data_IF_144648236275
#
_entry.id   IF_144648236275
#
_cell.length_a   1.000
_cell.length_b   1.000
_cell.length_c   1.000
_cell.angle_alpha   90.00
_cell.angle_beta   90.00
_cell.angle_gamma   90.00
#
_symmetry.space_group_name_H-M   'P 1'
#
loop_
_entity.id
_entity.type
_entity.pdbx_description
1 polymer ?
#
# COMPACT_ATOMS: atom_id res chain seq x y z
N UNK A 1 -8.47 10.72 -29.31
CA UNK A 1 -7.70 9.79 -28.05
C UNK A 1 -7.16 9.96 -26.82
N UNK A 2 -7.48 8.77 -25.98
CA UNK A 2 -7.39 8.83 -24.84
C UNK A 2 -5.95 9.09 -24.16
N UNK A 3 -5.68 9.62 -22.75
CA UNK A 3 -4.57 9.82 -21.99
C UNK A 3 -3.43 8.37 -22.30
N UNK A 4 -4.51 7.48 -22.09
CA UNK A 4 -4.59 6.03 -22.06
C UNK A 4 -3.58 5.78 -23.65
N UNK A 5 -4.54 5.82 -24.55
CA UNK A 5 -3.63 5.48 -25.98
C UNK A 5 -2.00 6.18 -26.51
N UNK A 6 -1.90 7.48 -25.65
CA UNK A 6 -0.92 7.67 -25.96
C UNK A 6 0.28 7.51 -25.42
N UNK A 7 -0.07 6.80 -24.33
CA UNK A 7 1.22 6.07 -23.06
C UNK A 7 1.18 4.81 -23.86
N UNK A 8 0.24 4.16 -24.51
CA UNK A 8 0.48 2.34 -24.78
C UNK A 8 1.66 2.34 -25.48
N UNK A 9 2.07 3.28 -25.80
CA UNK A 9 3.29 2.70 -27.02
C UNK A 9 4.48 3.40 -26.63
N UNK A 10 4.67 3.46 -25.10
CA UNK A 10 6.08 3.99 -24.30
C UNK A 10 6.28 2.83 -23.20
N UNK A 11 5.08 1.83 -22.97
CA UNK A 11 5.55 0.68 -22.33
C UNK A 11 5.30 -0.54 -22.94
N UNK A 12 5.88 -1.60 -22.50
CA UNK A 12 5.94 -2.86 -22.97
C UNK A 12 5.42 -4.24 -21.60
N UNK A 13 4.85 -4.80 -21.85
CA UNK A 13 4.23 -6.22 -20.66
C UNK A 13 5.84 -6.83 -20.76
N UNK A 14 6.92 -6.28 -20.73
CA UNK A 14 8.13 -7.50 -20.53
C UNK A 14 8.98 -7.20 -19.82
N UNK A 15 10.01 -8.48 -19.36
CA UNK A 15 10.80 -8.16 -18.36
C UNK A 15 12.53 -7.18 -18.93
N UNK A 16 12.25 -7.10 -20.14
CA UNK A 16 13.63 -5.98 -20.43
C UNK A 16 12.88 -4.75 -20.27
N UNK A 17 11.65 -4.47 -19.76
CA UNK A 17 11.26 -2.91 -19.79
C UNK A 17 11.70 -2.56 -18.43
N UNK A 18 12.64 -1.55 -18.54
CA UNK A 18 13.27 -0.63 -17.10
C UNK A 18 12.81 0.17 -16.29
N UNK A 19 11.79 0.89 -17.10
CA UNK A 19 10.99 2.15 -16.61
C UNK A 19 11.60 3.38 -16.88
N UNK A 20 10.75 4.45 -16.81
CA UNK A 20 11.47 5.63 -16.98
C UNK A 20 12.34 6.44 -15.80
N UNK A 21 11.72 5.78 -14.76
CA UNK A 21 12.20 7.01 -13.03
C UNK A 21 10.56 7.45 -12.66
N UNK A 22 10.64 7.20 -11.12
CA UNK A 22 10.39 8.03 -10.61
C UNK A 22 9.98 9.38 -10.67
N UNK A 23 8.05 10.04 -10.91
CA UNK A 23 8.31 11.28 -11.12
C UNK A 23 8.49 11.43 -13.14
N UNK A 24 8.82 10.38 -13.72
CA UNK A 24 8.91 10.60 -15.37
C UNK A 24 7.17 10.90 -15.67
N UNK A 25 6.50 10.24 -15.83
CA UNK A 25 5.06 10.09 -16.19
C UNK A 25 4.71 11.77 -15.97
N UNK A 26 4.59 12.14 -14.49
CA UNK A 26 3.96 14.14 -14.43
C UNK A 26 4.50 14.66 -14.79
N UNK A 27 6.45 14.69 -15.31
CA UNK A 27 7.28 15.30 -15.83
C UNK A 27 6.39 15.69 -17.83
N UNK A 28 6.86 14.12 -17.97
CA UNK A 28 5.88 14.06 -19.84
C UNK A 28 4.43 14.35 -19.59
N UNK A 29 3.57 14.48 -18.96
CA UNK A 29 2.18 15.37 -18.87
C UNK A 29 2.82 17.05 -19.20
N UNK A 30 3.62 17.02 -18.27
CA UNK A 30 3.49 18.75 -18.37
C UNK A 30 4.42 19.12 -19.48
N UNK A 31 5.06 18.56 -19.64
CA UNK A 31 6.00 18.64 -21.24
C UNK A 31 5.36 18.49 -22.25
N UNK A 32 4.24 17.72 -22.21
CA UNK A 32 3.17 17.78 -23.53
C UNK A 32 2.22 19.00 -23.39
N UNK A 33 1.83 18.96 -22.29
CA UNK A 33 0.99 20.53 -22.35
C UNK A 33 1.21 21.81 -22.42
N UNK A 34 2.62 21.77 -21.97
CA UNK A 34 3.78 23.11 -21.97
C UNK A 34 3.97 23.45 -24.11
N UNK A 35 3.69 21.98 -24.69
CA UNK A 35 4.10 22.17 -26.24
C UNK A 35 2.99 22.48 -26.88
N UNK A 36 1.38 22.60 -26.22
CA UNK A 36 0.13 22.52 -26.71
C UNK A 36 0.20 21.11 -27.59
N UNK A 37 0.67 19.74 -27.11
CA UNK A 37 0.73 18.44 -27.95
C UNK A 37 -0.18 17.57 -27.23
N UNK A 38 -1.21 18.25 -26.73
CA UNK A 38 -1.92 18.17 -25.73
C UNK A 38 -3.43 17.00 -26.23
N UNK A 39 -3.49 15.81 -26.54
CA UNK A 39 -4.72 15.03 -26.74
C UNK A 39 -5.93 16.14 -26.30
N UNK A 40 -5.62 17.10 -25.13
CA UNK A 40 -6.77 17.38 -24.26
C UNK A 40 -6.95 19.35 -24.53
N UNK A 41 -6.24 19.63 -25.87
CA UNK A 41 -6.46 21.27 -25.82
C UNK A 41 -6.66 21.67 -24.83
N UNK A 42 -6.57 22.89 -24.39
CA UNK A 42 -7.26 23.68 -22.96
C UNK A 42 -7.24 23.21 -21.73
N UNK A 43 -7.23 22.06 -21.34
CA UNK A 43 -7.33 21.65 -19.95
C UNK A 43 -6.12 21.06 -19.59
N UNK A 44 -5.72 21.59 -18.69
CA UNK A 44 -4.41 20.97 -17.68
C UNK A 44 -4.85 19.54 -16.77
N UNK A 45 -4.72 18.84 -17.30
CA UNK A 45 -4.61 17.32 -16.88
C UNK A 45 -3.53 17.66 -15.84
N UNK A 46 -4.03 17.25 -14.44
CA UNK A 46 -3.34 16.87 -13.21
C UNK A 46 -2.20 15.92 -13.27
N UNK A 47 -2.77 14.77 -13.93
CA UNK A 47 -2.50 13.25 -14.08
C UNK A 47 -2.45 12.45 -15.24
N UNK A 48 -2.14 11.17 -14.83
CA UNK A 48 -2.78 9.92 -15.29
C UNK A 48 -4.01 9.20 -14.23
N UNK A 49 -4.96 9.23 -14.70
CA UNK A 49 -5.79 8.49 -13.48
C UNK A 49 -5.92 6.90 -13.31
N UNK A 50 -4.57 6.55 -13.37
CA UNK A 50 -4.30 5.37 -13.11
C UNK A 50 -3.27 4.87 -12.52
N UNK A 51 -2.87 4.66 -11.28
CA UNK A 51 -1.79 4.76 -10.54
C UNK A 51 -0.65 3.30 -10.76
N UNK A 52 -1.84 2.50 -10.96
CA UNK A 52 -0.70 1.04 -11.25
C UNK A 52 -0.31 1.48 -12.71
N UNK A 53 -0.56 1.86 -13.80
CA UNK A 53 -0.30 2.14 -14.99
C UNK A 53 0.95 3.09 -14.77
N UNK A 54 1.11 4.18 -14.07
CA UNK A 54 1.72 5.24 -13.12
C UNK A 54 2.76 4.64 -13.18
N UNK A 55 2.77 3.74 -12.23
CA UNK A 55 3.70 2.86 -11.28
C UNK A 55 4.94 1.70 -12.03
N UNK A 56 3.80 1.23 -12.64
CA UNK A 56 4.95 0.72 -14.15
C UNK A 56 5.42 0.84 -15.25
N UNK A 57 4.43 2.28 -15.31
CA UNK A 57 5.78 3.14 -16.20
C UNK A 57 7.02 3.56 -15.28
N UNK A 58 6.96 4.19 -14.60
CA UNK A 58 8.13 4.86 -13.98
C UNK A 58 9.09 3.73 -13.49
N UNK A 59 8.22 2.50 -12.83
CA UNK A 59 9.19 1.23 -12.17
C UNK A 59 10.01 0.47 -12.74
N UNK A 60 9.35 0.01 -13.96
CA UNK A 60 9.11 -0.90 -15.20
C UNK A 60 8.97 -2.38 -14.51
N UNK A 61 9.10 -3.09 -15.03
CA UNK A 61 8.87 -4.51 -14.95
C UNK A 61 9.08 -5.16 -13.84
N UNK A 62 10.34 -5.24 -13.46
CA UNK A 62 11.15 -5.84 -12.36
C UNK A 62 10.51 -4.36 -10.89
N UNK A 63 10.35 -3.29 -10.78
CA UNK A 63 10.45 -2.63 -9.80
C UNK A 63 9.22 -2.71 -9.45
N UNK A 64 7.96 -2.47 -10.61
CA UNK A 64 6.70 -3.21 -10.23
C UNK A 64 6.62 -4.22 -10.02
N UNK A 65 6.80 -5.34 -10.42
CA UNK A 65 6.72 -6.77 -10.14
C UNK A 65 7.08 -6.68 -8.33
N UNK A 66 8.00 -6.19 -8.02
CA UNK A 66 8.69 -6.21 -6.09
C UNK A 66 7.60 -5.26 -5.74
N UNK A 67 7.72 -4.49 -5.90
CA UNK A 67 6.10 -3.51 -5.05
C UNK A 67 4.86 -4.45 -5.30
N UNK A 68 4.45 -5.24 -6.03
CA UNK A 68 3.21 -6.03 -6.10
C UNK A 68 3.53 -6.91 -4.85
N UNK A 69 4.96 -7.80 -4.93
CA UNK A 69 4.66 -8.75 -3.74
C UNK A 69 5.48 -8.76 -2.78
N UNK A 70 6.03 -7.00 -2.19
CA UNK A 70 6.46 -6.34 -1.13
C UNK A 70 4.77 -6.29 -0.97
N UNK A 71 4.05 -5.57 -1.61
CA UNK A 71 2.89 -5.50 -0.99
C UNK A 71 1.45 -6.80 -0.92
N UNK A 72 2.02 -7.80 -1.47
CA UNK A 72 1.65 -8.86 -1.16
C UNK A 72 2.33 -9.99 0.19
N UNK A 73 3.05 -10.40 -0.35
CA UNK A 73 4.20 -11.51 0.79
C UNK A 73 4.54 -10.21 1.91
N UNK A 74 5.44 -9.37 1.64
CA UNK A 74 5.93 -8.37 2.58
C UNK A 74 4.76 -8.08 4.00
N UNK A 75 3.76 -7.63 3.24
CA UNK A 75 2.56 -7.08 3.98
C UNK A 75 1.48 -8.46 5.06
N UNK A 76 1.14 -8.85 3.92
CA UNK A 76 -0.19 -9.95 4.10
C UNK A 76 0.56 -11.23 5.00
N UNK A 77 1.62 -11.65 4.42
CA UNK A 77 1.99 -12.90 5.15
C UNK A 77 2.77 -12.78 6.17
N UNK A 78 3.30 -11.56 6.39
CA UNK A 78 4.30 -11.15 7.69
C UNK A 78 3.10 -11.04 8.77
N UNK A 79 1.83 -10.06 8.40
CA UNK A 79 0.84 -9.99 9.48
C UNK A 79 0.27 -11.24 9.83
N UNK A 80 0.43 -12.31 8.83
CA UNK A 80 -0.36 -13.81 9.60
C UNK A 80 0.53 -14.45 10.08
N UNK A 81 1.95 -13.90 10.35
CA UNK A 81 2.63 -14.91 11.19
C UNK A 81 2.72 -14.08 12.45
N UNK A 82 2.59 -12.73 12.48
CA UNK A 82 2.41 -11.98 13.68
C UNK A 82 1.29 -11.66 14.50
N UNK A 83 0.30 -11.48 13.59
CA UNK A 83 -1.15 -11.31 14.84
C UNK A 83 -1.99 -11.60 13.94
N UNK A 84 -1.69 -12.86 13.31
CA UNK A 84 -2.93 -14.13 13.27
C UNK A 84 -3.26 -14.15 11.71
N UNK A 85 -4.31 -14.96 11.57
CA UNK A 85 -5.15 -14.99 10.17
C UNK A 85 -5.99 -14.23 9.97
N UNK A 86 -6.81 -13.90 10.84
CA UNK A 86 -7.72 -12.77 11.10
C UNK A 86 -7.58 -11.37 10.68
N UNK A 87 -6.58 -10.95 11.35
CA UNK A 87 -6.06 -9.73 11.14
C UNK A 87 -5.14 -9.73 9.77
N UNK A 88 -4.71 -11.13 9.09
CA UNK A 88 -4.22 -10.91 8.00
C UNK A 88 -5.41 -11.03 6.86
N UNK A 89 -6.31 -11.24 6.99
CA UNK A 89 -7.65 -11.43 6.14
C UNK A 89 -8.27 -9.65 6.17
N UNK A 90 -8.31 -8.88 7.25
CA UNK A 90 -8.32 -7.80 6.96
C UNK A 90 -7.51 -7.31 6.54
N UNK A 91 -6.65 -7.39 6.25
CA UNK A 91 -4.71 -6.71 5.50
C UNK A 91 -5.61 -6.87 4.49
N UNK A 92 -5.37 -8.12 4.12
CA UNK A 92 -5.96 -8.16 2.71
C UNK A 92 -6.95 -7.85 1.96
N UNK A 93 -8.15 -7.65 2.41
CA UNK A 93 -9.37 -7.34 2.07
C UNK A 93 -8.78 -5.63 2.25
N UNK A 94 -8.40 -4.77 2.74
CA UNK A 94 -7.65 -3.45 2.59
C UNK A 94 -6.64 -3.48 1.57
N UNK A 95 -5.85 -4.40 1.17
CA UNK A 95 -4.52 -4.08 0.08
C UNK A 95 -5.56 -4.01 -1.33
N UNK A 96 -6.64 -5.45 -1.28
CA UNK A 96 -7.61 -5.64 -2.60
C UNK A 96 -8.25 -4.45 -2.57
N UNK A 97 -8.73 -3.86 -1.74
CA UNK A 97 -9.69 -2.36 -2.08
C UNK A 97 -8.55 -1.17 -2.49
N UNK A 98 -7.31 -1.13 -2.30
CA UNK A 98 -6.78 -0.01 -2.50
C UNK A 98 -5.90 -0.21 -3.73
N UNK A 99 -5.45 -1.41 -4.15
CA UNK A 99 -5.77 -1.76 -5.52
C UNK A 99 -6.58 -1.75 -6.62
N UNK A 100 -7.95 -1.65 -6.25
CA UNK A 100 -9.02 -1.21 -7.38
C UNK A 100 -8.64 0.18 -7.35
N UNK A 101 -8.61 0.80 -6.49
CA UNK A 101 -8.42 2.20 -6.64
C UNK A 101 -7.80 2.96 -6.62
N UNK A 102 -6.16 2.34 -6.91
CA UNK A 102 -5.05 2.44 -8.01
C UNK A 102 -5.60 2.12 -9.37
N UNK A 103 -5.91 1.45 -9.68
CA UNK A 103 -5.99 1.01 -11.29
C UNK A 103 -7.68 1.74 -11.76
N UNK A 104 -8.58 2.61 -10.69
CA UNK A 104 -9.71 3.23 -11.45
C UNK A 104 -9.28 4.91 -11.25
N UNK A 105 -8.00 5.78 -10.12
CA UNK A 105 -8.22 6.98 -10.04
C UNK A 105 -6.70 6.92 -9.65
N UNK A 106 -5.81 8.43 -9.30
CA UNK A 106 -4.81 8.74 -8.32
C UNK A 106 -4.85 8.86 -7.14
N UNK A 107 -4.89 7.60 -6.31
CA UNK A 107 -5.63 7.62 -5.29
C UNK A 107 -3.92 6.95 -4.27
N UNK A 108 -3.57 6.23 -4.72
CA UNK A 108 -2.00 6.30 -4.22
C UNK A 108 -1.10 8.06 -4.06
N UNK A 109 -1.63 8.55 -4.69
CA UNK A 109 -1.13 10.10 -4.80
C UNK A 109 -1.08 11.01 -4.50
N UNK A 110 -3.02 11.14 -4.50
CA UNK A 110 -3.43 12.54 -3.62
C UNK A 110 -4.01 11.41 -2.63
N UNK A 111 -4.74 10.75 -2.47
CA UNK A 111 -5.11 9.67 -1.04
C UNK A 111 -4.25 8.80 -0.72
N UNK A 112 -3.48 9.49 0.61
CA UNK A 112 -2.53 8.47 1.37
C UNK A 112 -3.08 7.47 2.55
N UNK A 113 -4.76 8.47 2.53
CA UNK A 113 -5.49 8.01 3.53
C UNK A 113 -5.87 6.27 3.33
N UNK A 114 -5.88 5.83 1.68
CA UNK A 114 -5.75 4.20 1.60
C UNK A 114 -4.94 3.93 1.97
N UNK A 115 -3.36 4.53 2.05
CA UNK A 115 -2.42 3.72 2.61
C UNK A 115 -2.45 3.70 4.22
N UNK A 116 -3.12 4.95 4.53
CA UNK A 116 -2.98 4.10 6.28
C UNK A 116 -4.24 3.26 6.83
N UNK A 117 -5.42 3.48 5.84
CA UNK A 117 -6.40 2.46 6.06
C UNK A 117 -5.92 1.26 6.07
N UNK A 118 -4.55 0.51 5.12
CA UNK A 118 -4.32 -0.52 5.21
C UNK A 118 -3.70 -0.89 6.86
N UNK A 119 -3.16 0.14 7.19
CA UNK A 119 -2.37 0.23 8.45
C UNK A 119 -3.06 -0.25 9.90
N UNK A 120 -4.32 0.18 9.50
CA UNK A 120 -5.29 0.13 10.78
C UNK A 120 -5.97 -1.31 11.29
N UNK A 121 -5.88 -2.67 10.43
CA UNK A 121 -6.04 -3.72 10.95
C UNK A 121 -4.69 -4.36 11.99
N UNK A 122 -3.07 -3.77 11.24
CA UNK A 122 -2.15 -4.01 11.93
C UNK A 122 -2.32 -2.72 13.77
N UNK A 123 -2.88 -2.01 13.68
CA UNK A 123 -2.93 -1.12 15.08
C UNK A 123 -4.01 -1.90 16.12
N UNK A 124 -4.90 -2.20 15.29
CA UNK A 124 -5.94 -3.08 16.16
C UNK A 124 -5.40 -4.19 16.50
N UNK A 125 -4.96 -5.22 15.89
CA UNK A 125 -3.91 -6.65 16.16
C UNK A 125 -2.94 -5.90 17.91
N UNK A 126 -1.94 -5.22 17.22
CA UNK A 126 -1.44 -4.52 18.25
C UNK A 126 -1.86 -3.94 19.52
N UNK A 127 -3.13 -3.62 19.56
CA UNK A 127 -4.26 -3.11 20.64
C UNK A 127 -4.67 -3.82 21.30
N UNK A 128 -5.06 -5.18 20.85
CA UNK A 128 -5.59 -6.51 21.47
C UNK A 128 -4.64 -7.56 22.29
N UNK A 129 -3.67 -7.55 21.62
CA UNK A 129 -1.89 -7.92 21.91
C UNK A 129 -2.09 -7.46 23.03
N UNK A 130 -1.31 -6.16 23.51
CA UNK A 130 -1.27 -5.27 24.47
C UNK A 130 -2.05 -5.84 25.45
N UNK A 131 -3.59 -5.67 25.42
CA UNK A 131 -4.67 -5.97 26.27
C UNK A 131 -5.01 -7.61 26.88
N UNK A 132 -4.28 -8.13 26.14
CA UNK A 132 -3.77 -9.51 26.61
C UNK A 132 -3.16 -9.85 27.60
N UNK A 133 -1.99 -9.13 26.95
CA UNK A 133 -0.33 -9.05 28.19
C UNK A 133 -1.15 -8.69 29.25
N UNK A 134 -1.95 -7.58 29.51
CA UNK A 134 -2.03 -7.00 30.87
C UNK A 134 -2.63 -7.89 31.71
N UNK A 135 -3.85 -8.65 30.83
CA UNK A 135 -4.67 -9.63 31.33
C UNK A 135 -4.07 -11.02 32.16
N UNK A 136 -3.06 -11.04 31.47
CA UNK A 136 -2.67 -12.83 31.63
C UNK A 136 -1.37 -11.87 32.96
N UNK A 137 -0.77 -10.53 33.31
CA UNK A 137 0.11 -10.44 34.29
C UNK A 137 -0.76 -10.09 35.69
N UNK A 138 -2.09 -9.58 35.34
CA UNK A 138 -2.87 -9.53 36.55
C UNK A 138 -3.32 -11.17 36.91
N UNK A 139 -3.51 -11.76 35.81
CA UNK A 139 -4.24 -12.94 36.17
C UNK A 139 -3.10 -14.05 37.37
N UNK A 140 -1.76 -13.88 36.64
CA UNK A 140 -0.74 -14.67 37.17
C UNK A 140 -0.33 -13.97 38.72
N UNK A 141 -0.35 -12.43 39.11
CA UNK A 141 -0.20 -11.91 40.20
C UNK A 141 -1.01 -11.95 41.13
N UNK A 142 -2.29 -12.15 41.13
CA UNK A 142 -3.23 -12.99 41.46
C UNK A 142 -2.82 -14.71 42.67
N UNK A 143 -2.29 -15.58 41.56
CA UNK A 143 -2.31 -16.53 41.87
C UNK A 143 -0.78 -16.89 42.99
N UNK A 144 -0.17 -16.00 43.33
CA UNK A 144 0.92 -16.02 43.90
C UNK A 144 0.73 -15.63 45.60
N UNK A 145 0.59 -16.77 45.98
CA UNK A 145 0.72 -17.22 47.60
C UNK A 145 0.96 -16.04 48.22
N UNK A 146 0.07 -15.49 49.02
CA UNK A 146 0.56 -14.90 50.14
C UNK A 146 1.41 -15.60 51.06
N UNK A 147 2.75 -15.08 50.80
CA UNK A 147 3.77 -15.45 52.01
C UNK A 147 3.19 -15.25 53.38
N UNK A 148 2.92 -16.25 55.01
CA UNK A 148 2.31 -15.97 55.65
C UNK A 148 3.31 -15.09 56.47
N UNK A 149 3.25 -14.42 57.56
CA UNK A 149 4.23 -13.42 57.94
C UNK A 149 5.20 -14.15 58.60
N UNK A 150 6.45 -13.86 59.09
CA UNK A 150 7.19 -15.00 59.73
C UNK A 150 7.03 -14.26 61.25
N UNK A 151 6.85 -15.39 61.85
CA UNK A 151 6.22 -15.12 62.97
C UNK A 151 8.01 -14.61 63.57
N UNK A 152 8.10 -13.78 64.88
CA UNK A 152 8.92 -13.09 65.26
C UNK A 152 8.90 -14.22 66.45
#
# INVERSE_FOLDING_TARGET
KGLYEAFTDLYSFSPTFRGYGIGWVTRYISIMNAAGIGVFGTHDFGGMHNDLVTMYIELGFWGFSFWIWLSWQGKVVWCQKQYGTETAFLLLYCTIYAFVTYATDNTAFYCYMNTIFMLLPIGHAMKLLDQNEVIDNHAHSKKQPVEPPAEK
#
